data_IF_916318368782
#
_entry.id   IF_916318368782
#
_cell.length_a   1.000
_cell.length_b   1.000
_cell.length_c   1.000
_cell.angle_alpha   90.00
_cell.angle_beta   90.00
_cell.angle_gamma   90.00
#
_symmetry.space_group_name_H-M   'P 1'
#
loop_
_entity.id
_entity.type
_entity.pdbx_description
1 polymer ?
#
# COMPACT_ATOMS: atom_id res chain seq x y z
N UNK A 1 -7.07 -6.21 -2.31
CA UNK A 1 -7.39 -6.80 -1.28
C UNK A 1 -6.28 -6.91 -0.15
N UNK A 2 -5.41 -7.20 -0.52
CA UNK A 2 -4.46 -7.04 0.75
C UNK A 2 -3.94 -5.86 1.61
N UNK A 3 -3.94 -4.80 1.32
CA UNK A 3 -3.86 -3.67 1.82
C UNK A 3 -5.17 -3.25 2.74
N UNK A 4 -6.54 -3.57 2.87
CA UNK A 4 -7.46 -3.06 3.33
C UNK A 4 -7.43 -4.61 4.07
N UNK A 5 -6.87 -5.74 4.17
CA UNK A 5 -6.74 -6.91 5.48
C UNK A 5 -5.99 -6.53 6.73
N UNK A 6 -4.47 -5.46 5.85
CA UNK A 6 -3.69 -5.37 6.79
C UNK A 6 -4.32 -3.99 7.62
N UNK A 7 -4.60 -2.89 7.07
CA UNK A 7 -5.14 -1.64 7.94
C UNK A 7 -6.35 -2.02 8.52
N UNK A 8 -7.22 -2.74 8.06
CA UNK A 8 -8.32 -3.55 8.93
C UNK A 8 -7.95 -3.61 10.21
N UNK A 9 -6.81 -4.56 9.93
CA UNK A 9 -6.17 -6.01 10.88
C UNK A 9 -5.65 -4.82 12.03
N UNK A 10 -4.85 -3.77 11.91
CA UNK A 10 -3.86 -2.55 12.45
C UNK A 10 -5.35 -1.54 13.30
N UNK A 11 -6.15 -1.60 12.51
CA UNK A 11 -7.38 -0.58 12.90
C UNK A 11 -8.32 -1.72 14.09
N UNK A 12 -8.60 -2.28 14.10
CA UNK A 12 -9.29 -3.26 14.98
C UNK A 12 -8.52 -3.68 16.19
N UNK A 13 -7.04 -3.89 16.32
CA UNK A 13 -6.44 -3.44 17.66
C UNK A 13 -5.81 -2.89 18.15
N UNK A 14 -6.09 -1.70 17.72
CA UNK A 14 -6.05 -0.31 18.01
C UNK A 14 -7.52 -0.01 18.54
N UNK A 15 -8.72 -0.79 18.19
CA UNK A 15 -10.03 -0.28 18.66
C UNK A 15 -9.81 -1.25 20.43
N UNK A 16 -9.42 -2.51 20.13
CA UNK A 16 -9.35 -3.32 21.24
C UNK A 16 -8.33 -2.81 22.39
N UNK A 17 -7.51 -2.29 22.15
CA UNK A 17 -6.72 -1.47 23.03
C UNK A 17 -7.15 0.08 23.20
N UNK A 18 -8.27 0.67 23.18
CA UNK A 18 -8.87 2.07 23.10
C UNK A 18 -7.56 2.78 23.09
N UNK A 19 -6.83 3.00 21.67
CA UNK A 19 -6.19 3.70 21.22
C UNK A 19 -6.76 4.45 20.22
N UNK A 20 -6.55 6.03 20.63
CA UNK A 20 -7.39 7.12 19.41
C UNK A 20 -6.37 7.24 18.52
N UNK A 21 -6.44 6.31 17.20
CA UNK A 21 -6.13 6.84 16.22
C UNK A 21 -6.51 7.54 15.08
N UNK A 22 -5.99 8.94 14.82
CA UNK A 22 -6.96 9.92 14.42
C UNK A 22 -7.47 9.82 13.08
N UNK A 23 -6.10 9.18 12.40
CA UNK A 23 -5.91 8.59 11.03
C UNK A 23 -6.05 7.46 10.46
N UNK A 24 -6.29 6.36 10.91
CA UNK A 24 -6.21 4.85 10.81
C UNK A 24 -8.07 4.96 10.07
N UNK A 25 -9.13 5.27 10.75
CA UNK A 25 -10.44 5.50 10.17
C UNK A 25 -10.52 6.50 9.06
N UNK A 26 -10.29 7.55 8.73
CA UNK A 26 -9.77 8.05 7.58
C UNK A 26 -9.25 7.16 6.05
N UNK A 27 -7.40 6.46 6.58
CA UNK A 27 -7.12 6.05 5.47
C UNK A 27 -8.63 4.90 5.23
N UNK A 28 -8.85 4.07 5.94
CA UNK A 28 -9.70 2.80 5.74
C UNK A 28 -11.13 3.44 4.67
N UNK A 29 -11.81 4.07 5.44
CA UNK A 29 -12.69 5.03 4.14
C UNK A 29 -11.99 5.15 2.60
N UNK A 30 -10.62 5.66 2.64
CA UNK A 30 -9.84 6.36 1.53
C UNK A 30 -9.83 4.82 0.62
N UNK A 31 -9.27 3.69 1.26
CA UNK A 31 -9.26 2.64 0.49
C UNK A 31 -10.32 1.56 0.08
N UNK A 32 -11.20 1.62 1.06
CA UNK A 32 -13.00 1.26 1.05
C UNK A 32 -13.71 2.03 -0.49
N UNK A 33 -13.66 3.50 -0.49
CA UNK A 33 -13.65 4.04 -1.60
C UNK A 33 -13.29 3.60 -2.72
N UNK A 34 -11.71 3.68 -3.05
CA UNK A 34 -10.92 3.15 -3.60
C UNK A 34 -11.19 1.72 -4.32
N UNK A 35 -11.49 0.80 -3.47
CA UNK A 35 -11.87 -0.55 -4.04
C UNK A 35 -13.21 -0.64 -4.24
N UNK A 36 -14.22 0.27 -3.65
CA UNK A 36 -15.70 0.55 -4.67
C UNK A 36 -15.57 1.10 -5.65
N UNK A 37 -14.47 2.10 -5.89
CA UNK A 37 -14.81 2.58 -7.45
C UNK A 37 -13.96 1.42 -8.53
N UNK A 38 -13.11 1.49 -8.30
CA UNK A 38 -11.63 -0.20 -9.35
C UNK A 38 -12.18 -1.35 -8.94
N UNK A 39 -12.64 -1.64 -7.94
CA UNK A 39 -12.73 -3.19 -7.83
C UNK A 39 -12.18 -3.84 -7.18
N UNK A 40 -11.76 -5.09 -5.98
CA UNK A 40 -11.14 -5.39 -5.02
C UNK A 40 -9.73 -5.80 -5.47
N UNK A 41 -9.78 -6.29 -6.28
CA UNK A 41 -8.48 -6.61 -7.38
C UNK A 41 -7.26 -5.39 -7.95
N UNK A 42 -7.58 -4.31 -7.66
CA UNK A 42 -7.23 -2.95 -7.88
C UNK A 42 -5.83 -3.06 -6.87
N UNK A 43 -4.62 -3.02 -7.73
CA UNK A 43 -3.20 -2.52 -6.80
C UNK A 43 -3.31 -1.49 -6.06
N UNK A 44 -2.87 -1.13 -4.31
CA UNK A 44 -2.91 -0.46 -3.46
C UNK A 44 -1.96 1.11 -4.27
N UNK A 45 -1.12 0.92 -5.04
CA UNK A 45 -0.16 2.00 -5.12
C UNK A 45 -1.25 2.86 -5.90
N UNK A 46 -2.71 2.34 -7.04
CA UNK A 46 -3.21 2.69 -7.37
C UNK A 46 -4.42 3.76 -7.03
N UNK A 47 -4.34 3.59 -5.61
CA UNK A 47 -5.10 4.85 -5.11
C UNK A 47 -5.55 6.04 -5.23
N UNK A 48 -4.05 6.38 -6.15
CA UNK A 48 -3.37 7.67 -6.26
C UNK A 48 -4.46 8.50 -7.58
N UNK A 49 -4.78 7.24 -8.48
CA UNK A 49 -6.37 7.03 -9.37
C UNK A 49 -7.15 8.11 -8.72
N UNK A 50 -7.86 7.69 -7.44
CA UNK A 50 -8.41 8.72 -7.02
C UNK A 50 -8.48 10.02 -7.01
N UNK A 51 -7.52 10.77 -6.73
CA UNK A 51 -7.12 12.08 -6.66
C UNK A 51 -6.59 12.42 -8.55
N UNK A 52 -6.78 11.66 -9.41
CA UNK A 52 -6.29 12.18 -10.73
C UNK A 52 -7.42 11.90 -11.00
N UNK A 53 -8.31 11.34 -10.94
CA UNK A 53 -9.81 11.13 -11.77
C UNK A 53 -11.17 12.49 -11.00
N UNK A 54 -10.50 12.81 -9.90
CA UNK A 54 -11.28 14.12 -9.03
C UNK A 54 -10.47 15.33 -9.83
N UNK A 55 -9.40 15.24 -9.77
CA UNK A 55 -8.79 16.52 -10.20
C UNK A 55 -8.49 16.69 -12.26
N UNK A 56 -8.41 15.58 -13.04
CA UNK A 56 -7.80 16.00 -14.16
C UNK A 56 -6.47 15.61 -14.59
N UNK A 57 -6.02 15.54 -13.41
CA UNK A 57 -4.21 15.36 -13.84
C UNK A 57 -3.85 14.16 -13.52
N UNK A 58 -2.83 13.89 -14.55
CA UNK A 58 -2.23 12.56 -14.74
C UNK A 58 -0.88 12.68 -13.83
N UNK A 59 -0.41 11.97 -12.81
CA UNK A 59 0.49 11.89 -11.84
C UNK A 59 1.50 10.45 -12.62
N UNK A 60 2.23 10.77 -13.77
CA UNK A 60 2.85 10.07 -14.78
C UNK A 60 3.95 10.98 -14.54
N UNK A 61 5.46 10.25 -14.80
CA UNK A 61 6.14 10.99 -15.18
C UNK A 61 6.97 10.16 -16.32
N UNK A 62 8.07 10.78 -17.34
CA UNK A 62 8.77 10.06 -18.51
C UNK A 62 9.67 9.04 -17.68
N UNK A 63 9.10 7.40 -18.59
CA UNK A 63 10.88 6.94 -18.05
C UNK A 63 10.27 6.59 -16.98
N UNK A 64 8.97 5.98 -16.67
CA UNK A 64 8.63 5.00 -16.13
C UNK A 64 7.66 4.00 -16.45
N UNK A 65 7.51 2.18 -16.44
CA UNK A 65 6.90 1.87 -17.26
C UNK A 65 5.39 2.06 -16.80
N UNK A 66 4.06 1.40 -17.23
CA UNK A 66 3.33 1.22 -16.89
C UNK A 66 3.16 0.57 -16.24
N UNK A 67 3.96 -0.73 -16.06
CA UNK A 67 3.84 -2.07 -15.02
C UNK A 67 5.17 -2.61 -15.02
N UNK A 68 5.53 -2.58 -13.39
CA UNK A 68 6.98 -3.05 -13.14
C UNK A 68 7.03 -4.74 -13.32
N UNK A 69 7.34 -5.16 -13.93
CA UNK A 69 7.76 -6.91 -14.62
C UNK A 69 9.19 -6.89 -13.80
N UNK A 70 9.00 -7.80 -12.47
CA UNK A 70 10.32 -8.30 -12.27
C UNK A 70 10.88 -9.72 -13.40
N UNK A 71 11.81 -9.54 -13.81
CA UNK A 71 12.41 -10.52 -14.98
C UNK A 71 13.26 -10.91 -14.08
N UNK A 72 13.89 -11.10 -12.81
CA UNK A 72 14.87 -11.58 -11.76
C UNK A 72 14.17 -13.22 -11.52
N UNK A 73 15.02 -14.11 -11.70
CA UNK A 73 14.30 -15.20 -11.29
C UNK A 73 14.18 -15.43 -9.48
N UNK A 74 13.19 -16.45 -9.28
CA UNK A 74 12.69 -16.45 -7.46
C UNK A 74 14.07 -17.16 -7.11
N UNK A 75 14.47 -16.22 -6.03
CA UNK A 75 15.61 -17.12 -5.45
C UNK A 75 15.51 -17.11 -3.93
N UNK A 76 15.77 -18.04 -3.28
CA UNK A 76 15.51 -17.95 -1.53
C UNK A 76 16.18 -16.79 -0.48
N UNK A 77 15.18 -15.98 0.20
CA UNK A 77 15.36 -15.34 0.98
C UNK A 77 16.39 -15.44 1.74
N UNK A 78 17.12 -13.86 2.03
CA UNK A 78 18.67 -14.57 2.77
C UNK A 78 18.22 -13.21 3.84
N UNK A 79 18.98 -13.10 5.14
CA UNK A 79 18.96 -12.63 5.91
C UNK A 79 20.25 -10.93 5.60
N UNK A 80 19.66 -10.49 5.48
CA UNK A 80 20.55 -8.37 5.36
C UNK A 80 21.10 -8.20 6.15
N UNK A 81 22.34 -8.38 6.28
CA UNK A 81 22.60 -7.63 7.74
C UNK A 81 23.33 -6.19 7.27
N UNK A 82 22.68 -5.22 7.89
CA UNK A 82 22.98 -3.63 7.47
C UNK A 82 24.22 -3.59 7.21
N UNK A 83 24.93 -2.77 6.61
CA UNK A 83 26.26 -2.03 6.63
C UNK A 83 26.53 -1.43 7.84
N UNK A 84 27.80 -2.30 8.74
CA UNK A 84 28.42 -1.73 10.06
C UNK A 84 27.66 -2.68 10.85
N UNK A 85 26.88 -3.38 11.14
CA UNK A 85 27.02 -4.86 11.77
C UNK A 85 28.37 -5.86 11.69
N UNK A 86 29.16 -5.96 13.16
CA UNK A 86 29.89 -6.88 13.25
C UNK A 86 29.29 -8.05 13.71
N UNK A 87 29.15 -9.09 12.76
CA UNK A 87 29.16 -10.82 13.34
C UNK A 87 29.66 -10.61 14.52
N UNK A 88 29.08 -10.87 15.64
CA UNK A 88 29.51 -11.76 16.55
C UNK A 88 29.49 -13.54 16.67
#
# INVERSE_FOLDING_TARGET
DLVLKDIGLFDEIAKKNKIPLEISPLINKIFEDGQSKYGPREWSPNIIKRLEDATGISVLAPGFPDEIIDDEAPEEGYEVIPTGCVKT
#
